data_IF_009510399947
#
_entry.id   IF_009510399947
#
_cell.length_a   1.000
_cell.length_b   1.000
_cell.length_c   1.000
_cell.angle_alpha   90.00
_cell.angle_beta   90.00
_cell.angle_gamma   90.00
#
_symmetry.space_group_name_H-M   'P 1'
#
loop_
_entity.id
_entity.type
_entity.pdbx_description
1 polymer ?
#
# COMPACT_ATOMS: atom_id res chain seq x y z
N UNK A 1 -6.97 10.17 -27.04
CA UNK A 1 -7.41 11.25 -26.07
C UNK A 1 -6.27 11.73 -24.63
N UNK A 2 -5.75 12.44 -24.80
CA UNK A 2 -5.14 12.55 -23.40
C UNK A 2 -5.77 12.61 -22.22
N UNK A 3 -5.68 12.55 -21.01
CA UNK A 3 -6.49 12.52 -19.81
C UNK A 3 -5.86 12.97 -18.83
N UNK A 4 -4.64 13.69 -19.14
CA UNK A 4 -3.94 14.78 -18.33
C UNK A 4 -4.58 15.79 -17.99
N UNK A 5 -4.50 16.44 -16.81
CA UNK A 5 -5.15 17.13 -16.27
C UNK A 5 -6.38 16.77 -15.49
N UNK A 6 -7.35 15.82 -16.41
CA UNK A 6 -8.34 15.49 -15.59
C UNK A 6 -8.46 14.97 -14.03
N UNK A 7 -9.20 14.93 -13.84
CA UNK A 7 -9.73 14.64 -11.97
C UNK A 7 -9.72 13.13 -11.81
N UNK A 8 -9.10 13.10 -10.40
CA UNK A 8 -9.18 11.13 -10.44
C UNK A 8 -9.72 10.92 -10.54
N UNK A 9 -11.17 10.56 -10.43
CA UNK A 9 -12.01 9.88 -10.86
C UNK A 9 -12.42 9.56 -12.34
N UNK A 10 -12.24 10.52 -13.06
CA UNK A 10 -12.00 10.31 -14.64
C UNK A 10 -11.13 9.10 -15.26
N UNK A 11 -9.73 9.75 -14.18
CA UNK A 11 -8.49 8.81 -14.64
C UNK A 11 -8.60 7.47 -14.08
N UNK A 12 -9.42 7.54 -13.03
CA UNK A 12 -9.09 6.10 -13.09
C UNK A 12 -10.15 5.04 -13.55
N UNK A 13 -11.31 6.11 -14.43
CA UNK A 13 -12.06 5.18 -15.30
C UNK A 13 -11.28 4.97 -16.28
N UNK A 14 -10.69 5.61 -17.24
CA UNK A 14 -10.57 5.89 -18.66
C UNK A 14 -9.18 5.81 -19.00
N UNK A 15 -8.19 6.28 -18.18
CA UNK A 15 -6.30 5.85 -18.29
C UNK A 15 -6.60 4.54 -17.88
N UNK A 16 -5.31 3.61 -19.26
CA UNK A 16 -5.35 2.04 -19.40
C UNK A 16 -6.28 1.58 -19.70
N UNK A 17 -7.46 2.31 -20.19
CA UNK A 17 -9.00 1.56 -20.71
C UNK A 17 -9.66 2.21 -22.02
N UNK A 18 -8.25 2.14 -22.82
CA UNK A 18 -9.17 2.44 -24.21
C UNK A 18 -9.57 1.57 -25.16
N UNK A 19 -10.96 1.41 -25.75
CA UNK A 19 -11.56 1.01 -26.15
C UNK A 19 -10.49 -0.22 -27.05
N UNK A 20 -11.04 -1.59 -27.45
CA UNK A 20 -10.22 -2.49 -28.38
C UNK A 20 -10.05 -1.61 -29.87
N UNK A 21 -9.63 -1.67 -30.68
CA UNK A 21 -9.26 -1.16 -31.69
C UNK A 21 -9.75 -2.03 -33.06
N UNK A 22 -9.90 -3.46 -32.81
CA UNK A 22 -10.43 -4.68 -33.49
C UNK A 22 -11.74 -4.79 -33.37
N UNK A 23 -12.58 -4.75 -32.18
CA UNK A 23 -14.00 -4.92 -31.83
C UNK A 23 -14.32 -3.82 -31.57
N UNK A 24 -14.36 -2.43 -31.10
CA UNK A 24 -14.70 -1.48 -30.10
C UNK A 24 -15.01 -2.27 -29.21
N UNK A 25 -14.14 -3.04 -28.60
CA UNK A 25 -15.56 -3.37 -27.08
C UNK A 25 -14.74 -2.30 -26.11
N UNK A 26 -15.36 -1.46 -25.22
CA UNK A 26 -15.34 -0.78 -24.06
C UNK A 26 -14.10 -0.92 -23.01
N UNK A 27 -14.41 -2.11 -22.61
CA UNK A 27 -13.49 -2.89 -21.61
C UNK A 27 -12.73 -3.72 -22.52
N UNK A 28 -10.73 -3.48 -22.09
CA UNK A 28 -10.18 -4.26 -22.86
C UNK A 28 -9.97 -5.48 -22.88
N UNK A 29 -9.68 -6.91 -23.70
CA UNK A 29 -9.84 -7.55 -23.79
C UNK A 29 -9.18 -7.89 -22.49
N UNK A 30 -9.00 -9.81 -21.91
CA UNK A 30 -8.07 -9.56 -21.07
C UNK A 30 -6.74 -10.87 -22.13
N UNK A 31 -6.04 -10.37 -22.28
CA UNK A 31 -4.32 -10.64 -23.07
C UNK A 31 -4.33 -12.11 -22.44
N UNK A 32 -4.66 -13.58 -22.58
CA UNK A 32 -4.05 -14.52 -21.66
C UNK A 32 -3.09 -14.95 -22.56
N UNK A 33 -2.47 -14.80 -22.29
CA UNK A 33 -1.30 -15.55 -23.50
C UNK A 33 -0.24 -15.07 -23.54
N UNK A 34 1.43 -16.22 -23.38
CA UNK A 34 2.80 -16.15 -23.28
C UNK A 34 3.67 -15.18 -24.23
N UNK A 35 3.30 -15.71 -25.63
CA UNK A 35 3.84 -15.25 -26.19
C UNK A 35 3.29 -14.60 -27.59
N UNK A 36 3.89 -13.71 -28.36
CA UNK A 36 2.99 -12.96 -29.53
C UNK A 36 3.81 -13.37 -30.80
N UNK A 37 3.62 -13.30 -32.12
CA UNK A 37 4.22 -13.47 -33.60
C UNK A 37 4.73 -12.61 -33.63
N UNK A 38 5.71 -12.90 -34.10
CA UNK A 38 6.93 -11.34 -35.32
C UNK A 38 6.54 -11.97 -36.33
N UNK A 39 6.94 -10.85 -37.55
CA UNK A 39 6.65 -10.82 -38.78
C UNK A 39 7.71 -11.24 -39.19
N UNK A 40 8.57 -10.83 -38.66
CA UNK A 40 10.30 -11.57 -38.93
C UNK A 40 11.12 -11.53 -37.62
N UNK A 41 12.16 -11.75 -37.98
CA UNK A 41 13.21 -11.85 -36.70
C UNK A 41 13.39 -10.11 -35.94
N UNK A 42 13.05 -9.98 -34.89
CA UNK A 42 12.69 -8.83 -34.31
C UNK A 42 11.21 -7.29 -34.71
N UNK A 43 10.89 -7.62 -35.25
CA UNK A 43 9.72 -7.22 -36.17
C UNK A 43 8.43 -7.65 -35.40
N UNK A 44 7.92 -7.21 -33.95
CA UNK A 44 6.65 -7.40 -33.23
C UNK A 44 6.04 -6.28 -33.27
N UNK A 45 4.83 -6.30 -32.89
CA UNK A 45 3.58 -5.38 -32.87
C UNK A 45 3.67 -4.87 -31.15
N UNK A 46 4.79 -4.54 -31.02
CA UNK A 46 4.94 -4.14 -29.70
C UNK A 46 5.04 -4.59 -28.43
N UNK A 47 4.54 -5.82 -28.56
CA UNK A 47 5.30 -7.07 -27.49
C UNK A 47 5.60 -8.74 -28.10
N UNK A 48 6.78 -9.32 -27.25
CA UNK A 48 7.33 -10.25 -27.90
C UNK A 48 6.59 -11.47 -26.91
N UNK A 49 6.71 -10.90 -25.44
CA UNK A 49 6.48 -12.23 -24.69
C UNK A 49 5.98 -11.63 -23.16
N UNK A 50 4.95 -12.67 -22.42
CA UNK A 50 4.31 -11.92 -21.55
C UNK A 50 5.31 -11.14 -20.33
N UNK A 51 6.46 -12.26 -19.93
CA UNK A 51 6.85 -11.59 -18.60
C UNK A 51 7.99 -10.75 -19.31
N UNK A 52 7.94 -10.05 -20.28
CA UNK A 52 8.65 -8.70 -20.43
C UNK A 52 7.51 -7.89 -20.46
N UNK A 53 6.72 -8.06 -21.67
CA UNK A 53 5.46 -6.80 -21.56
C UNK A 53 3.82 -7.92 -21.81
N UNK A 54 3.05 -7.56 -21.31
CA UNK A 54 1.81 -7.57 -22.07
C UNK A 54 0.90 -7.02 -21.64
N UNK A 55 -0.19 -7.05 -22.52
CA UNK A 55 -1.27 -5.62 -23.00
C UNK A 55 -2.25 -5.24 -21.78
N UNK A 56 -2.91 -6.34 -20.75
CA UNK A 56 -3.24 -6.16 -20.31
C UNK A 56 -2.66 -5.59 -18.97
N UNK A 57 -1.45 -6.31 -18.37
CA UNK A 57 -0.42 -6.02 -17.62
C UNK A 57 -0.25 -3.90 -17.50
N UNK A 58 0.21 -3.91 -18.88
CA UNK A 58 -0.01 -2.38 -19.37
C UNK A 58 -0.49 -1.59 -19.43
N UNK A 59 -1.87 -1.88 -19.61
CA UNK A 59 -2.98 -1.18 -19.20
C UNK A 59 -3.08 -0.44 -17.28
N UNK A 60 -2.69 -2.02 -16.85
CA UNK A 60 -3.04 -1.50 -15.13
C UNK A 60 -1.81 -0.64 -14.81
N UNK A 61 -0.40 -0.48 -15.20
CA UNK A 61 0.89 0.28 -15.09
C UNK A 61 0.44 1.37 -15.52
N UNK A 62 -0.37 1.54 -16.73
CA UNK A 62 -1.05 3.08 -17.02
C UNK A 62 -1.42 3.74 -16.06
N UNK A 63 -2.44 3.08 -15.75
CA UNK A 63 -3.26 3.52 -14.82
C UNK A 63 -3.00 3.97 -13.90
N UNK A 64 -2.03 3.18 -13.06
CA UNK A 64 -1.50 3.05 -11.68
C UNK A 64 -0.60 4.65 -11.41
N UNK A 65 0.30 4.53 -13.00
CA UNK A 65 0.87 5.40 -13.32
C UNK A 65 0.45 6.91 -13.01
N UNK A 66 -0.55 6.68 -13.63
CA UNK A 66 -1.46 8.45 -13.77
C UNK A 66 -1.92 8.65 -12.59
N UNK A 67 -2.90 7.62 -11.89
CA UNK A 67 -3.29 8.17 -10.51
C UNK A 67 -1.95 8.54 -9.65
N UNK A 68 -1.15 8.27 -9.48
CA UNK A 68 -0.26 8.71 -8.93
C UNK A 68 0.67 10.24 -9.05
N UNK A 69 0.34 10.37 -10.37
CA UNK A 69 0.77 11.65 -10.92
C UNK A 69 1.83 11.67 -11.72
N UNK A 70 2.17 10.21 -12.41
CA UNK A 70 3.06 9.88 -13.62
C UNK A 70 2.63 9.65 -15.23
N UNK A 71 1.88 10.99 -15.32
CA UNK A 71 1.73 11.11 -16.74
C UNK A 71 1.88 10.04 -18.57
N UNK A 72 0.91 9.45 -18.88
CA UNK A 72 1.27 8.96 -19.99
C UNK A 72 2.34 9.41 -20.30
N UNK A 73 3.43 9.18 -21.16
CA UNK A 73 4.73 9.31 -22.20
C UNK A 73 5.15 10.24 -21.71
N UNK A 74 5.65 10.80 -20.41
CA UNK A 74 6.53 11.39 -19.54
C UNK A 74 7.34 10.11 -19.36
N UNK A 75 8.73 10.72 -18.92
CA UNK A 75 9.98 9.95 -17.92
C UNK A 75 9.43 9.64 -17.06
N UNK A 76 9.72 7.80 -16.61
CA UNK A 76 9.39 6.88 -15.30
C UNK A 76 8.05 5.88 -15.83
N UNK A 77 7.51 6.08 -15.02
CA UNK A 77 6.42 5.01 -14.96
C UNK A 77 5.94 4.02 -13.89
N UNK A 78 4.46 3.52 -14.10
CA UNK A 78 4.22 1.83 -13.37
C UNK A 78 4.72 0.54 -13.99
N UNK A 79 4.66 0.03 -13.16
CA UNK A 79 5.37 -1.31 -13.26
C UNK A 79 4.17 -2.69 -11.86
N UNK A 80 3.75 -3.30 -12.43
CA UNK A 80 2.86 -4.04 -11.75
C UNK A 80 3.12 -6.01 -11.41
N UNK A 81 2.84 -6.29 -10.44
CA UNK A 81 4.21 -7.25 -9.78
C UNK A 81 2.98 -8.34 -9.07
N UNK A 82 3.14 -9.71 -9.15
CA UNK A 82 2.93 -10.73 -8.77
C UNK A 82 2.52 -10.60 -7.45
N UNK A 83 2.86 -9.67 -6.14
CA UNK A 83 2.43 -9.25 -5.00
C UNK A 83 3.27 -7.81 -4.42
N UNK A 84 2.72 -7.16 -3.21
CA UNK A 84 3.50 -6.07 -2.93
C UNK A 84 4.81 -6.37 -2.25
N UNK A 85 4.89 -8.13 -1.97
CA UNK A 85 6.34 -8.37 -1.21
C UNK A 85 7.31 -8.12 -2.82
N UNK A 86 6.39 -8.81 -3.79
CA UNK A 86 7.49 -9.03 -4.97
C UNK A 86 8.14 -7.55 -5.54
N UNK A 87 7.15 -6.36 -5.36
CA UNK A 87 7.34 -5.04 -5.37
C UNK A 87 8.41 -4.39 -4.63
N UNK A 88 7.86 -4.75 -3.01
CA UNK A 88 9.26 -4.46 -2.01
C UNK A 88 10.42 -4.76 -2.63
N UNK A 89 10.20 -6.31 -2.88
CA UNK A 89 11.81 -6.63 -3.01
C UNK A 89 12.41 -6.30 -4.21
N UNK A 90 11.67 -6.06 -5.35
CA UNK A 90 12.19 -5.52 -6.58
C UNK A 90 13.26 -4.12 -6.16
N UNK A 91 12.33 -3.21 -5.28
CA UNK A 91 13.45 -1.75 -4.59
C UNK A 91 14.50 -2.45 -3.87
N UNK A 92 14.20 -3.68 -3.11
CA UNK A 92 15.76 -3.51 -2.01
C UNK A 92 16.74 -4.16 -3.32
N UNK A 93 16.36 -5.02 -4.22
CA UNK A 93 16.85 -5.71 -5.26
C UNK A 93 18.05 -3.95 -6.32
N UNK A 94 17.48 -3.16 -6.32
CA UNK A 94 18.49 -1.61 -6.57
C UNK A 94 19.44 -1.29 -5.88
N UNK A 95 19.19 -1.91 -4.66
CA UNK A 95 20.57 -1.91 -3.53
C UNK A 95 21.82 -2.85 -3.73
N UNK A 96 22.59 -2.36 -3.37
CA UNK A 96 24.07 -3.23 -3.78
C UNK A 96 24.56 -3.75 -2.61
N UNK A 97 25.50 -4.29 -2.10
CA UNK A 97 25.95 -4.88 -0.55
C UNK A 97 26.82 -3.76 -0.15
N UNK A 98 27.00 -3.26 1.20
CA UNK A 98 27.24 -2.31 1.95
C UNK A 98 26.33 -1.31 2.11
N UNK A 99 25.75 -1.33 1.04
CA UNK A 99 24.46 0.21 1.02
C UNK A 99 23.81 0.20 2.66
N UNK A 100 23.26 1.07 2.70
CA UNK A 100 22.35 1.09 4.30
C UNK A 100 20.75 1.90 3.99
N UNK A 101 19.95 0.86 4.38
CA UNK A 101 18.68 1.50 4.81
C UNK A 101 17.95 1.79 6.04
N UNK A 102 17.43 2.82 6.07
CA UNK A 102 16.84 3.00 6.78
C UNK A 102 15.14 2.63 6.81
N UNK A 103 14.81 1.72 7.50
CA UNK A 103 13.32 1.77 7.50
C UNK A 103 12.20 2.36 8.11
N UNK A 104 10.80 2.65 8.30
CA UNK A 104 10.17 2.56 9.62
C UNK A 104 10.05 1.42 10.55
N UNK A 105 9.93 1.49 11.95
CA UNK A 105 9.41 0.56 12.96
C UNK A 105 8.21 0.20 12.59
N UNK A 106 7.49 0.88 12.85
CA UNK A 106 5.92 0.11 12.45
C UNK A 106 5.62 0.19 11.11
N UNK A 107 6.34 -0.73 10.33
CA UNK A 107 6.08 -0.90 8.94
C UNK A 107 5.34 -2.93 8.54
N UNK A 108 4.80 -3.28 7.57
CA UNK A 108 4.27 -4.41 7.58
C UNK A 108 5.25 -5.65 7.93
N UNK A 109 5.04 -6.36 8.51
CA UNK A 109 6.12 -7.53 8.87
C UNK A 109 6.94 -8.23 7.95
N UNK A 110 6.20 -8.09 6.66
CA UNK A 110 6.63 -8.65 6.12
C UNK A 110 7.90 -7.57 5.22
N UNK A 111 7.87 -6.50 4.99
CA UNK A 111 8.87 -5.62 4.35
C UNK A 111 10.12 -6.20 5.94
N UNK A 112 9.82 -5.84 6.69
CA UNK A 112 10.74 -5.79 7.78
C UNK A 112 11.16 -7.42 7.78
N UNK A 113 10.14 -8.43 7.69
CA UNK A 113 11.03 -9.93 7.31
C UNK A 113 12.00 -10.00 6.04
N UNK A 114 11.41 -9.31 4.59
CA UNK A 114 12.76 -9.91 3.48
C UNK A 114 13.89 -8.48 3.84
N UNK A 115 13.53 -7.94 4.39
CA UNK A 115 14.92 -6.95 4.87
C UNK A 115 15.73 -6.99 5.79
N UNK A 116 15.43 -7.71 6.67
CA UNK A 116 16.29 -7.90 7.83
C UNK A 116 16.78 -9.78 8.13
N UNK A 117 16.01 -10.39 6.93
CA UNK A 117 15.95 -11.63 7.26
C UNK A 117 17.08 -12.36 5.93
N UNK A 118 16.69 -11.79 5.05
CA UNK A 118 17.15 -11.84 3.58
C UNK A 118 17.94 -11.26 3.44
N UNK A 119 17.94 -9.56 3.17
CA UNK A 119 18.95 -8.43 2.70
C UNK A 119 19.93 -8.36 3.10
N UNK A 120 20.01 -8.41 4.75
CA UNK A 120 21.20 -8.02 5.66
C UNK A 120 22.02 -9.27 5.23
N UNK A 121 21.50 -11.46 5.55
CA UNK A 121 22.63 -11.85 4.72
C UNK A 121 22.86 -11.47 3.87
N UNK A 122 22.80 -10.70 2.22
CA UNK A 122 23.29 -10.34 1.12
C UNK A 122 24.16 -8.86 1.12
N UNK A 123 24.14 -8.51 2.93
CA UNK A 123 25.65 -7.44 2.98
C UNK A 123 24.59 -5.96 2.85
N UNK A 124 23.26 -5.99 3.06
CA UNK A 124 22.54 -4.57 3.36
C UNK A 124 22.93 -4.21 4.85
N UNK A 125 22.61 -3.18 4.62
CA UNK A 125 23.22 -2.89 6.25
C UNK A 125 21.47 -1.95 6.27
N UNK A 126 20.80 -2.55 7.61
CA UNK A 126 19.47 -1.76 8.15
C UNK A 126 19.79 -0.72 9.55
N UNK A 127 18.97 0.28 9.21
CA UNK A 127 18.18 0.97 10.99
C UNK A 127 17.04 1.33 10.87
N UNK A 128 16.53 0.56 12.19
CA UNK A 128 14.75 0.47 11.84
C UNK A 128 14.47 1.19 13.09
N UNK A 129 13.79 3.05 12.65
CA UNK A 129 13.81 3.97 12.94
C UNK A 129 11.98 4.34 13.15
N UNK A 130 11.38 4.80 14.39
CA UNK A 130 10.19 5.54 14.19
C UNK A 130 10.47 6.58 14.05
N UNK A 131 10.08 6.48 12.44
CA UNK A 131 9.96 7.96 11.45
C UNK A 131 8.84 8.79 11.90
N UNK A 132 8.24 9.05 12.47
CA UNK A 132 6.73 10.02 13.39
C UNK A 132 7.82 11.21 14.03
N UNK A 133 9.14 10.49 14.35
CA UNK A 133 10.31 11.68 14.43
C UNK A 133 11.06 11.80 13.81
N UNK A 134 10.67 13.22 13.60
CA UNK A 134 12.22 13.31 12.17
C UNK A 134 13.59 13.53 12.88
N UNK A 135 13.42 13.89 13.71
CA UNK A 135 14.89 13.60 14.42
C UNK A 135 15.23 12.41 14.58
N UNK A 136 15.13 11.41 14.39
CA UNK A 136 15.22 9.93 15.05
C UNK A 136 15.36 9.54 13.66
N UNK A 137 14.70 9.95 11.77
CA UNK A 137 14.96 9.61 11.17
C UNK A 137 16.73 10.23 10.10
N UNK A 138 16.20 11.64 11.04
CA UNK A 138 18.11 12.40 10.37
C UNK A 138 19.19 11.96 11.00
N UNK A 139 18.84 10.96 12.80
CA UNK A 139 20.12 10.25 13.65
C UNK A 139 20.31 9.18 12.83
N UNK A 140 19.21 8.41 12.55
CA UNK A 140 19.92 7.15 11.67
C UNK A 140 20.39 6.96 10.14
N UNK A 141 20.42 8.18 9.07
CA UNK A 141 20.96 8.57 8.23
C UNK A 141 22.39 8.64 8.32
N UNK A 142 23.18 7.30 7.19
CA UNK A 142 24.56 7.56 7.17
C UNK A 142 25.12 8.23 5.69
N UNK A 143 26.49 8.26 5.76
CA UNK A 143 27.13 8.33 4.46
C UNK A 143 26.68 7.28 3.47
N UNK A 144 26.58 6.34 3.52
CA UNK A 144 26.31 5.10 3.07
C UNK A 144 24.54 4.83 2.65
N UNK A 145 23.71 5.57 3.51
CA UNK A 145 22.44 5.27 3.21
C UNK A 145 22.24 5.80 1.49
N UNK A 146 21.73 4.93 0.98
CA UNK A 146 21.06 4.99 -0.02
C UNK A 146 19.20 4.62 -0.46
N UNK A 147 18.75 4.15 0.57
CA UNK A 147 17.33 4.47 0.82
C UNK A 147 16.48 4.45 1.73
N UNK A 148 15.25 5.47 1.86
CA UNK A 148 14.77 5.57 2.81
C UNK A 148 13.28 5.24 2.81
N UNK A 149 12.79 4.28 3.59
CA UNK A 149 11.48 3.29 3.09
C UNK A 149 10.61 4.06 4.36
N UNK A 150 9.43 4.44 3.91
CA UNK A 150 8.64 5.14 4.70
C UNK A 150 7.03 4.63 4.61
N UNK A 151 6.38 4.19 5.44
CA UNK A 151 4.95 3.40 5.53
C UNK A 151 4.04 4.68 6.03
N UNK A 152 3.19 4.94 5.17
CA UNK A 152 2.18 6.32 6.20
C UNK A 152 0.50 6.17 5.16
N UNK A 153 -0.38 6.07 6.10
CA UNK A 153 -0.08 5.29 7.66
C UNK A 153 0.50 4.23 7.87
N UNK A 154 1.26 3.92 9.33
CA UNK A 154 1.91 2.75 9.04
C UNK A 154 1.06 1.84 9.24
N UNK A 155 1.61 0.31 9.96
CA UNK A 155 0.70 -0.76 10.03
C UNK A 155 1.35 -1.78 10.72
N UNK A 156 0.58 -1.64 12.25
CA UNK A 156 -0.71 -1.73 12.56
C UNK A 156 -0.93 -0.34 13.11
N UNK A 157 -0.15 0.45 13.81
CA UNK A 157 0.37 1.52 14.70
C UNK A 157 -0.79 2.83 14.05
N UNK A 158 -0.74 2.90 13.04
CA UNK A 158 -1.42 3.89 12.40
C UNK A 158 -1.00 5.14 11.95
N UNK A 159 0.37 5.15 12.64
CA UNK A 159 1.93 6.28 12.47
C UNK A 159 1.74 7.40 11.56
N UNK A 160 1.47 8.83 11.38
CA UNK A 160 1.77 9.65 10.09
C UNK A 160 2.77 9.90 9.93
N UNK A 161 3.65 9.71 9.03
CA UNK A 161 5.07 10.35 8.57
C UNK A 161 4.94 11.40 8.14
N UNK A 162 5.47 12.77 7.83
CA UNK A 162 6.10 13.20 7.57
C UNK A 162 6.93 13.12 6.23
N UNK A 163 6.18 13.08 4.71
CA UNK A 163 6.63 12.29 3.56
C UNK A 163 7.37 13.51 3.06
N UNK A 164 7.20 14.88 2.94
CA UNK A 164 8.43 15.92 2.71
C UNK A 164 9.28 16.32 2.97
N UNK A 165 9.16 15.75 4.69
CA UNK A 165 10.19 16.04 5.59
C UNK A 165 11.26 15.17 5.22
N UNK A 166 10.41 13.68 5.54
CA UNK A 166 11.41 12.31 5.14
C UNK A 166 11.98 12.36 4.17
N UNK A 167 11.80 12.66 2.84
CA UNK A 167 12.17 12.79 1.46
C UNK A 167 13.17 14.05 1.38
N UNK A 168 13.05 15.12 1.62
CA UNK A 168 14.86 16.22 2.30
C UNK A 168 15.35 15.68 3.05
N UNK A 169 15.03 14.77 3.62
CA UNK A 169 15.91 14.36 4.64
C UNK A 169 16.53 13.19 4.05
N UNK A 170 16.05 12.15 3.08
CA UNK A 170 16.39 11.31 2.31
C UNK A 170 17.54 11.80 1.37
N UNK A 171 17.09 13.16 0.85
CA UNK A 171 17.85 13.65 -0.36
C UNK A 171 19.17 14.40 -0.42
N UNK A 172 19.22 14.85 1.28
CA UNK A 172 20.10 15.45 1.68
C UNK A 172 21.61 14.45 1.71
N UNK A 173 21.54 13.39 1.96
CA UNK A 173 22.11 12.00 2.26
C UNK A 173 22.47 11.53 0.35
N UNK A 174 21.80 12.08 -0.60
CA UNK A 174 21.61 11.33 -1.46
C UNK A 174 21.13 9.86 -1.67
N UNK A 175 20.20 9.43 -1.08
CA UNK A 175 19.42 8.75 -0.72
C UNK A 175 18.12 8.59 -1.87
N UNK A 176 17.07 7.53 -1.90
CA UNK A 176 16.29 7.71 -2.41
C UNK A 176 15.08 7.44 -1.51
N UNK A 177 14.05 8.37 -1.37
CA UNK A 177 12.61 7.85 -0.40
C UNK A 177 11.77 7.48 -1.15
N UNK A 178 11.81 6.07 -0.61
CA UNK A 178 10.47 5.45 -1.09
C UNK A 178 9.10 5.10 -0.07
N UNK A 179 7.84 5.48 -0.36
CA UNK A 179 6.84 5.35 0.09
C UNK A 179 5.90 4.14 -0.49
N UNK A 180 5.76 3.43 0.94
CA UNK A 180 4.83 2.30 0.67
C UNK A 180 2.89 3.07 0.87
N UNK A 181 2.21 3.04 0.01
CA UNK A 181 1.24 4.19 -0.11
C UNK A 181 -0.28 3.41 0.16
N UNK A 182 0.17 2.30 0.67
CA UNK A 182 -1.02 0.75 0.43
C UNK A 182 -2.13 1.27 1.28
N UNK A 183 -2.16 1.87 2.45
CA UNK A 183 -2.93 1.93 3.28
C UNK A 183 -4.25 3.48 2.57
N UNK A 184 -3.53 4.51 2.27
CA UNK A 184 -3.84 5.30 1.96
C UNK A 184 -4.36 5.80 0.74
N UNK A 185 -3.61 4.85 -0.51
CA UNK A 185 -3.82 4.73 -2.20
C UNK A 185 -3.53 6.03 -2.90
N UNK A 186 -3.45 6.29 -3.87
CA UNK A 186 -3.65 8.12 -4.46
C UNK A 186 -4.67 8.56 -4.72
N UNK A 187 -5.70 7.85 -4.08
CA UNK A 187 -6.50 8.67 -3.76
C UNK A 187 -6.82 9.73 -2.53
N UNK A 188 -6.00 8.83 -1.51
CA UNK A 188 -6.06 9.79 -0.16
C UNK A 188 -5.10 10.64 -0.19
N UNK A 189 -3.89 10.32 -0.55
CA UNK A 189 -2.43 10.62 -0.78
C UNK A 189 -1.33 10.58 -1.90
N UNK A 190 -0.68 10.90 -2.19
CA UNK A 190 0.14 11.23 -3.17
C UNK A 190 1.44 11.76 -2.92
N UNK A 191 2.42 10.52 -2.81
CA UNK A 191 3.64 10.96 -2.50
C UNK A 191 4.54 11.76 -2.77
N UNK A 192 4.74 11.02 -4.68
CA UNK A 192 4.86 11.73 -5.41
C UNK A 192 5.49 13.12 -5.39
N UNK A 193 4.34 13.74 -5.30
CA UNK A 193 3.89 15.33 -5.22
C UNK A 193 4.23 16.00 -4.14
N UNK A 194 4.98 15.13 -3.06
CA UNK A 194 5.05 15.42 -1.73
C UNK A 194 6.95 15.05 -1.34
N UNK A 195 7.30 15.01 -2.78
CA UNK A 195 9.09 14.83 -2.64
C UNK A 195 9.54 13.38 -2.88
N UNK A 196 8.70 12.08 -2.85
CA UNK A 196 8.92 10.82 -3.07
C UNK A 196 9.65 10.24 -4.09
N UNK A 197 10.27 9.60 -4.23
CA UNK A 197 11.30 9.14 -5.48
C UNK A 197 10.17 8.20 -6.22
N UNK A 198 10.25 7.16 -5.34
CA UNK A 198 9.07 5.89 -5.74
C UNK A 198 7.91 5.76 -4.88
N UNK A 199 6.51 5.24 -5.26
CA UNK A 199 5.50 4.79 -4.28
C UNK A 199 5.70 3.25 -4.57
N UNK A 200 5.28 2.76 -3.73
CA UNK A 200 4.59 1.18 -3.45
C UNK A 200 3.74 1.33 -3.07
N UNK A 201 2.72 0.18 -3.69
CA UNK A 201 1.55 -0.79 -3.40
C UNK A 201 1.34 -2.18 -3.05
N UNK A 202 0.56 -2.62 -2.31
CA UNK A 202 0.23 -3.93 -2.61
C UNK A 202 -1.58 -3.65 -2.92
N UNK A 203 -1.32 -3.82 -4.39
CA UNK A 203 -2.58 -3.72 -5.20
C UNK A 203 -3.86 -4.86 -4.50
N UNK A 204 -3.06 -5.75 -3.89
CA UNK A 204 -3.84 -7.00 -3.04
C UNK A 204 -5.13 -6.26 -2.16
N UNK A 205 -4.55 -5.17 -1.73
CA UNK A 205 -5.46 -4.33 -0.92
C UNK A 205 -6.35 -3.02 -1.21
N UNK A 206 -7.17 -2.00 -1.18
CA UNK A 206 -7.59 -0.74 -1.67
C UNK A 206 -7.82 -0.93 -3.07
N UNK A 207 -6.77 -1.29 -3.95
CA UNK A 207 -6.34 -1.24 -5.60
C UNK A 207 -7.28 -2.00 -6.41
N UNK A 208 -7.41 -3.29 -5.79
CA UNK A 208 -8.16 -4.28 -5.94
C UNK A 208 -9.07 -4.36 -5.29
N UNK A 209 -9.62 -4.34 -4.13
CA UNK A 209 -10.94 -3.89 -3.08
C UNK A 209 -11.71 -4.97 -2.70
N UNK A 210 -11.58 -6.28 -3.43
CA UNK A 210 -12.71 -7.06 -3.32
C UNK A 210 -11.93 -8.77 -2.84
N UNK A 211 -11.16 -8.71 -1.85
CA UNK A 211 -10.46 -10.08 -2.03
C UNK A 211 -10.02 -10.65 -2.75
N UNK A 212 -10.12 -10.79 -4.13
CA UNK A 212 -9.95 -11.88 -5.06
C UNK A 212 -8.97 -11.64 -5.42
N UNK A 213 -7.70 -11.07 -5.27
CA UNK A 213 -6.44 -10.41 -6.34
C UNK A 213 -5.28 -10.20 -5.34
N UNK A 214 -4.13 -11.07 -5.42
CA UNK A 214 -2.77 -10.81 -5.10
C UNK A 214 -2.04 -9.80 -6.00
N UNK A 215 -1.32 -8.64 -6.02
CA UNK A 215 -1.21 -8.39 -6.14
C UNK A 215 0.56 -6.82 -6.44
N UNK A 216 1.35 -6.37 -6.60
CA UNK A 216 1.65 -5.01 -5.93
C UNK A 216 2.07 -4.07 -7.45
N UNK A 217 1.94 -2.98 -6.87
CA UNK A 217 2.55 -2.01 -7.94
C UNK A 217 4.16 -1.41 -7.56
N UNK A 218 4.79 -0.58 -8.44
CA UNK A 218 6.10 0.61 -8.16
C UNK A 218 5.14 1.55 -8.87
N UNK A 219 5.55 2.56 -8.91
CA UNK A 219 5.14 4.10 -9.71
C UNK A 219 6.51 4.91 -9.34
N UNK A 220 7.48 5.38 -10.40
CA UNK A 220 8.28 6.29 -10.15
C UNK A 220 8.60 7.77 -11.19
N UNK A 221 8.43 8.65 -10.96
CA UNK A 221 8.74 9.50 -12.17
C UNK A 221 10.21 9.66 -12.81
N UNK A 222 11.27 8.73 -12.36
CA UNK A 222 12.79 8.67 -12.44
C UNK A 222 13.22 7.55 -13.23
N UNK A 223 13.68 8.11 -14.82
CA UNK A 223 13.51 7.14 -15.67
C UNK A 223 14.85 6.22 -14.97
N UNK A 224 15.84 6.55 -14.67
CA UNK A 224 16.62 5.74 -14.22
C UNK A 224 16.36 4.41 -13.51
N UNK A 225 15.40 4.85 -12.33
CA UNK A 225 14.93 3.97 -11.22
C UNK A 225 14.09 3.60 -11.83
N UNK A 226 13.02 3.68 -13.21
CA UNK A 226 12.02 3.11 -13.86
C UNK A 226 12.60 1.79 -14.16
N UNK A 227 13.50 2.33 -15.00
CA UNK A 227 14.68 1.37 -16.13
C UNK A 227 15.37 0.25 -15.18
N UNK A 228 15.57 0.67 -14.18
CA UNK A 228 16.25 -0.28 -13.48
C UNK A 228 15.24 -1.47 -12.71
N UNK A 229 13.91 -0.93 -12.38
CA UNK A 229 12.86 -1.49 -11.53
C UNK A 229 12.49 -2.62 -12.64
N UNK A 230 12.54 -2.34 -13.59
CA UNK A 230 12.10 -2.93 -14.61
C UNK A 230 12.90 -4.09 -15.85
N UNK A 231 14.16 -3.80 -15.30
CA UNK A 231 15.10 -4.67 -15.78
C UNK A 231 15.24 -5.87 -14.52
N UNK A 232 14.79 -5.70 -13.55
CA UNK A 232 14.82 -6.44 -12.57
C UNK A 232 13.52 -7.32 -12.28
N UNK A 233 12.33 -6.29 -12.59
CA UNK A 233 11.49 -7.13 -12.81
C UNK A 233 10.91 -8.66 -13.52
N UNK A 234 12.07 -8.03 -15.40
CA UNK A 234 12.04 -9.20 -15.85
C UNK A 234 12.18 -10.25 -15.52
N UNK A 235 13.93 -10.13 -15.50
CA UNK A 235 14.88 -10.59 -15.16
C UNK A 235 14.52 -11.63 -14.02
N UNK A 236 13.98 -11.19 -12.45
CA UNK A 236 13.16 -11.99 -11.90
C UNK A 236 12.17 -12.59 -12.11
N UNK A 237 11.41 -12.48 -12.96
CA UNK A 237 9.83 -12.55 -13.25
C UNK A 237 8.79 -12.43 -12.16
N UNK A 238 9.15 -11.58 -11.44
CA UNK A 238 8.08 -10.89 -10.70
C UNK A 238 6.76 -10.46 -11.22
N UNK A 239 6.01 -10.90 -12.22
CA UNK A 239 5.33 -10.19 -13.02
C UNK A 239 3.58 -11.20 -12.71
N UNK A 240 2.76 -9.83 -12.83
CA UNK A 240 1.18 -10.44 -12.15
C UNK A 240 0.64 -11.41 -13.16
N UNK A 241 0.10 -11.68 -13.44
CA UNK A 241 -1.00 -13.01 -14.35
C UNK A 241 -1.78 -11.72 -14.98
N UNK A 242 -2.46 -11.70 -16.50
CA UNK A 242 -2.93 -11.12 -16.99
C UNK A 242 -4.67 -10.95 -16.20
N UNK A 243 -4.94 -12.00 -15.60
CA UNK A 243 -6.30 -11.90 -14.83
C UNK A 243 -6.17 -11.33 -13.51
N UNK A 244 -5.19 -11.26 -12.99
CA UNK A 244 -5.13 -10.45 -11.83
C UNK A 244 -5.03 -8.84 -12.36
N UNK A 245 -4.15 -8.34 -13.15
CA UNK A 245 -4.18 -7.49 -13.90
C UNK A 245 -5.25 -6.41 -14.53
N UNK A 246 -6.41 -7.17 -14.52
CA UNK A 246 -7.90 -6.95 -15.13
C UNK A 246 -8.43 -6.92 -14.35
N UNK A 247 -8.45 -7.89 -13.18
CA UNK A 247 -9.21 -7.46 -11.81
C UNK A 247 -8.56 -6.07 -10.94
N UNK A 248 -7.80 -5.94 -10.86
CA UNK A 248 -7.46 -4.28 -10.65
C UNK A 248 -7.44 -3.59 -11.05
N UNK A 249 -7.37 -3.61 -12.39
CA UNK A 249 -7.65 -2.49 -12.84
C UNK A 249 -9.58 -2.57 -12.84
N UNK A 250 -10.31 -3.39 -12.80
CA UNK A 250 -11.53 -3.26 -12.91
C UNK A 250 -12.01 -2.46 -11.17
N UNK A 251 -10.80 -2.88 -10.29
CA UNK A 251 -11.44 -2.35 -8.75
C UNK A 251 -10.73 -1.57 -8.40
N UNK A 252 -9.79 -0.93 -9.28
CA UNK A 252 -9.72 0.87 -9.37
C UNK A 252 -10.90 1.88 -9.85
N UNK A 253 -11.89 1.17 -10.78
CA UNK A 253 -12.34 2.06 -11.47
C UNK A 253 -13.00 2.79 -10.28
N UNK A 254 -13.55 1.74 -9.26
CA UNK A 254 -14.22 2.23 -8.35
C UNK A 254 -13.70 2.82 -7.31
N UNK A 255 -12.16 3.08 -7.33
CA UNK A 255 -11.75 3.21 -6.00
C UNK A 255 -11.85 4.94 -4.92
N UNK A 256 -11.98 5.63 -5.72
CA UNK A 256 -12.97 6.86 -4.86
C UNK A 256 -13.83 6.98 -4.28
N UNK A 257 -15.04 6.04 -4.91
CA UNK A 257 -16.08 5.24 -4.11
C UNK A 257 -15.87 4.62 -2.78
N UNK A 258 -15.58 3.76 -2.97
CA UNK A 258 -15.19 2.67 -1.89
C UNK A 258 -13.87 3.71 -0.71
N UNK A 259 -13.28 4.26 -1.20
CA UNK A 259 -12.30 5.32 -0.10
C UNK A 259 -13.22 5.81 0.59
N UNK A 260 -13.76 6.88 -0.48
CA UNK A 260 -15.09 7.64 0.39
C UNK A 260 -16.02 7.10 1.28
N UNK A 261 -16.29 5.93 1.17
CA UNK A 261 -16.97 5.23 1.94
C UNK A 261 -16.16 4.39 3.34
N UNK A 262 -14.92 3.93 2.84
CA UNK A 262 -14.45 3.30 3.77
C UNK A 262 -13.87 4.33 5.19
N UNK A 263 -13.36 4.93 4.36
CA UNK A 263 -13.13 6.91 5.19
C UNK A 263 -14.08 7.54 6.37
N UNK A 264 -15.49 7.14 5.68
CA UNK A 264 -16.83 7.48 6.47
C UNK A 264 -17.23 6.70 7.43
N UNK A 265 -16.60 5.11 7.34
CA UNK A 265 -17.30 4.09 7.92
C UNK A 265 -16.36 4.23 8.94
N UNK A 266 -14.98 4.26 8.54
CA UNK A 266 -14.25 4.58 9.81
C UNK A 266 -13.92 5.78 10.99
N UNK A 267 -14.60 6.74 10.18
CA UNK A 267 -14.66 7.22 11.28
C UNK A 267 -15.70 7.42 12.35
N UNK A 268 -16.92 6.94 12.02
CA UNK A 268 -18.28 6.55 12.53
C UNK A 268 -17.41 5.59 13.73
N UNK A 269 -16.78 4.70 13.02
CA UNK A 269 -16.28 3.59 13.82
C UNK A 269 -15.55 3.58 14.99
N UNK A 270 -14.40 4.88 14.59
CA UNK A 270 -13.41 5.18 15.41
C UNK A 270 -13.92 6.09 16.82
N UNK A 271 -14.96 7.21 16.46
CA UNK A 271 -15.39 7.71 17.24
C UNK A 271 -16.68 7.03 17.91
N UNK A 272 -17.43 5.89 17.60
CA UNK A 272 -18.03 5.09 18.62
C UNK A 272 -16.82 4.44 19.76
N UNK A 273 -15.74 3.77 18.78
CA UNK A 273 -14.65 3.06 20.23
C UNK A 273 -13.95 4.51 20.92
N UNK A 274 -13.87 5.45 20.65
CA UNK A 274 -13.32 6.22 21.42
C UNK A 274 -13.91 6.50 22.71
N UNK A 275 -15.95 6.74 22.59
CA UNK A 275 -16.39 6.95 23.70
C UNK A 275 -16.70 6.10 24.81
N UNK A 276 -16.21 4.96 24.30
CA UNK A 276 -16.36 3.24 25.17
C UNK A 276 -15.55 3.33 26.61
N UNK A 277 -16.39 2.82 27.69
CA UNK A 277 -15.36 2.50 28.33
C UNK A 277 -14.30 1.21 28.72
N UNK A 278 -15.07 0.31 27.74
CA UNK A 278 -14.41 -0.81 27.26
C UNK A 278 -13.18 -0.91 26.59
N UNK A 279 -12.53 0.06 26.11
CA UNK A 279 -11.28 0.91 25.11
C UNK A 279 -10.73 1.71 25.79
N UNK A 280 -9.14 1.19 25.65
CA UNK A 280 -8.13 1.76 26.59
C UNK A 280 -7.56 2.69 25.39
N UNK A 281 -7.61 2.62 24.49
CA UNK A 281 -7.11 3.26 23.41
C UNK A 281 -7.35 3.38 21.93
N UNK A 282 -7.73 3.93 21.67
CA UNK A 282 -8.33 4.01 19.76
C UNK A 282 -6.71 5.40 19.13
N UNK A 283 -6.49 4.55 18.09
CA UNK A 283 -5.74 4.95 16.93
C UNK A 283 -6.33 5.40 15.96
N UNK A 284 -6.87 6.27 15.10
CA UNK A 284 -6.88 6.59 13.70
C UNK A 284 -6.80 8.04 13.48
N UNK A 285 -6.05 8.83 12.66
CA UNK A 285 -5.76 9.73 12.70
C UNK A 285 -6.73 10.83 11.92
N UNK A 286 -7.87 10.35 11.96
CA UNK A 286 -9.48 11.22 12.01
C UNK A 286 -9.68 11.72 13.28
N UNK A 287 -9.18 11.30 14.59
CA UNK A 287 -9.79 11.58 16.00
C UNK A 287 -8.63 12.94 15.73
N UNK A 288 -9.17 13.93 16.31
CA UNK A 288 -8.86 15.02 16.78
C UNK A 288 -7.38 14.67 18.06
N UNK A 289 -7.64 13.78 18.73
CA UNK A 289 -6.93 13.13 20.04
C UNK A 289 -5.98 12.47 19.04
N UNK A 290 -5.69 12.15 17.94
CA UNK A 290 -4.63 11.02 17.58
C UNK A 290 -3.48 11.97 17.09
N UNK A 291 -2.11 11.76 17.59
CA UNK A 291 -1.18 12.47 17.61
C UNK A 291 -0.63 13.39 16.17
N UNK A 292 -1.28 12.26 15.19
CA UNK A 292 -0.96 11.99 13.59
C UNK A 292 -1.98 13.28 12.85
N UNK A 293 -2.62 13.36 13.43
CA UNK A 293 -3.91 13.87 13.39
C UNK A 293 -3.83 15.53 12.03
N UNK A 294 -3.22 16.36 12.81
CA UNK A 294 -3.03 17.53 11.66
C UNK A 294 -1.99 17.23 11.13
N UNK A 295 -0.80 16.51 11.01
CA UNK A 295 -0.02 16.08 10.02
C UNK A 295 -0.80 15.28 8.55
N UNK A 296 -1.94 14.57 9.41
CA UNK A 296 -2.20 13.66 8.21
C UNK A 296 -3.25 14.24 7.60
N UNK A 297 -4.32 15.72 8.45
CA UNK A 297 -5.32 16.62 7.69
C UNK A 297 -4.29 17.77 7.05
N UNK A 298 -3.09 18.14 6.55
CA UNK A 298 -2.31 18.27 5.65
C UNK A 298 -1.77 17.70 4.73
N UNK A 299 -1.77 16.34 4.77
CA UNK A 299 -0.91 15.14 3.72
C UNK A 299 -1.85 14.69 3.05
N UNK A 300 -2.86 14.16 3.32
CA UNK A 300 -3.97 13.24 3.09
C UNK A 300 -5.26 13.89 2.89
N UNK A 301 -5.79 13.39 1.74
CA UNK A 301 -7.85 14.01 1.45
C UNK A 301 -8.70 13.85 2.12
N UNK A 302 -8.31 12.28 3.38
CA UNK A 302 -9.19 12.18 4.25
C UNK A 302 -8.52 11.13 4.85
N UNK A 303 -8.55 10.28 6.20
CA UNK A 303 -8.09 9.76 6.72
C UNK A 303 -8.16 8.57 6.99
N UNK A 304 -8.40 7.81 5.52
CA UNK A 304 -8.24 6.20 5.49
C UNK A 304 -9.38 5.29 5.80
N UNK A 305 -9.70 3.90 5.94
CA UNK A 305 -10.97 2.94 6.33
C UNK A 305 -9.80 1.63 7.40
N UNK A 306 -8.52 2.34 7.88
CA UNK A 306 -7.51 1.74 8.99
C UNK A 306 -7.94 2.11 10.06
N UNK A 307 -8.73 1.31 11.86
CA UNK A 307 -8.81 1.79 12.40
C UNK A 307 -8.31 0.45 13.50
N UNK A 308 -7.16 1.40 14.68
CA UNK A 308 -6.65 0.47 15.42
C UNK A 308 -6.79 0.65 17.04
N UNK A 309 -7.14 -0.37 17.86
CA UNK A 309 -7.70 0.05 18.98
C UNK A 309 -7.51 -1.10 19.90
N UNK A 310 -6.97 -0.67 21.39
CA UNK A 310 -6.68 -1.59 22.67
C UNK A 310 -7.72 -1.83 23.08
N UNK A 311 -8.61 -2.77 23.84
CA UNK A 311 -9.69 -2.98 24.84
C UNK A 311 -8.82 -3.02 26.27
N UNK A 312 -9.78 -2.34 27.19
CA UNK A 312 -9.66 -2.28 28.89
C UNK A 312 -9.32 -3.52 29.21
N UNK A 313 -9.60 -4.82 28.38
CA UNK A 313 -9.19 -6.22 29.60
C UNK A 313 -7.93 -6.92 28.72
N UNK A 314 -7.47 -6.01 28.09
CA UNK A 314 -6.07 -6.69 28.03
C UNK A 314 -6.02 -7.62 26.51
N UNK A 315 -4.97 -9.19 26.91
CA UNK A 315 -5.48 -9.76 25.89
C UNK A 315 -6.48 -10.76 25.57
N UNK A 316 -6.68 -10.58 26.58
CA UNK A 316 -7.69 -12.23 26.56
C UNK A 316 -9.07 -11.42 26.22
N UNK A 317 -8.98 -10.32 26.74
CA UNK A 317 -10.70 -9.07 26.03
C UNK A 317 -10.30 -9.40 24.20
N UNK A 318 -9.12 -9.01 24.30
CA UNK A 318 -9.13 -8.81 22.23
C UNK A 318 -9.72 -10.56 22.10
N UNK A 319 -8.59 -11.24 22.23
CA UNK A 319 -9.20 -12.62 21.54
C UNK A 319 -10.61 -12.84 21.72
N UNK A 320 -11.45 -12.14 22.85
CA UNK A 320 -12.78 -12.76 22.93
C UNK A 320 -13.49 -11.85 22.00
N UNK A 321 -13.13 -10.79 22.10
CA UNK A 321 -13.85 -9.35 21.30
C UNK A 321 -13.54 -9.84 19.90
N UNK A 322 -12.57 -10.03 19.09
CA UNK A 322 -12.70 -11.02 17.65
C UNK A 322 -13.19 -11.92 17.46
N UNK A 323 -13.46 -12.61 18.34
CA UNK A 323 -14.12 -13.70 17.92
C UNK A 323 -15.44 -13.52 18.12
N UNK A 324 -16.38 -12.76 18.74
CA UNK A 324 -17.44 -12.13 19.29
C UNK A 324 -18.21 -11.33 17.59
N UNK A 325 -17.49 -11.05 16.76
CA UNK A 325 -18.00 -10.19 15.76
C UNK A 325 -18.51 -11.31 14.85
N UNK A 326 -19.85 -10.83 14.40
CA UNK A 326 -20.69 -11.59 13.06
C UNK A 326 -20.79 -10.66 11.69
N UNK A 327 -20.45 -9.32 11.86
CA UNK A 327 -20.22 -8.62 10.36
C UNK A 327 -18.47 -8.76 10.41
N UNK A 328 -17.73 -8.04 10.86
CA UNK A 328 -16.31 -8.11 10.64
C UNK A 328 -15.94 -9.48 11.12
N UNK A 329 -15.44 -9.74 9.91
CA UNK A 329 -14.40 -11.17 9.70
C UNK A 329 -13.54 -11.16 10.25
N UNK A 330 -13.49 -12.81 11.04
CA UNK A 330 -11.54 -12.14 11.43
C UNK A 330 -10.70 -12.95 10.33
N UNK A 331 -10.08 -12.13 10.35
CA UNK A 331 -9.10 -12.56 8.78
C UNK A 331 -8.15 -11.36 8.72
N UNK A 332 -7.12 -12.21 8.18
CA UNK A 332 -5.92 -11.26 7.85
C UNK A 332 -5.99 -10.53 6.30
N UNK A 333 -5.23 -9.85 6.36
CA UNK A 333 -5.61 -8.51 4.95
C UNK A 333 -6.08 -7.30 5.44
N UNK A 334 -6.58 -6.92 4.18
CA UNK A 334 -7.53 -5.48 4.47
C UNK A 334 -7.96 -4.87 3.41
N UNK A 335 -8.86 -3.92 3.24
CA UNK A 335 -8.79 -3.15 1.91
C UNK A 335 -10.26 -3.43 1.09
N UNK A 336 -10.16 -4.47 1.53
CA UNK A 336 -11.72 -5.05 0.87
C UNK A 336 -12.79 -4.44 1.08
N UNK A 337 -14.37 -4.65 0.31
CA UNK A 337 -15.66 -3.65 0.47
C UNK A 337 -15.86 -4.84 2.17
N UNK A 338 -15.68 -5.90 2.34
CA UNK A 338 -16.35 -6.44 3.30
C UNK A 338 -15.28 -5.92 4.53
N UNK A 339 -15.58 -5.98 5.79
CA UNK A 339 -14.84 -5.39 7.19
C UNK A 339 -14.03 -6.31 7.49
N UNK A 340 -13.30 -6.20 8.13
CA UNK A 340 -12.30 -7.24 8.57
C UNK A 340 -11.56 -7.02 9.67
N UNK A 341 -11.42 -7.51 10.73
CA UNK A 341 -11.11 -7.87 12.25
C UNK A 341 -9.52 -8.66 12.54
N UNK A 342 -8.71 -8.74 13.00
CA UNK A 342 -7.26 -9.18 13.55
C UNK A 342 -6.55 -8.75 14.29
N UNK A 343 -6.33 -9.55 15.58
CA UNK A 343 -4.68 -9.31 16.42
C UNK A 343 -3.44 -9.31 15.87
N UNK A 344 -3.14 -8.33 14.98
CA UNK A 344 -1.65 -8.17 14.13
C UNK A 344 -0.69 -8.68 15.04
N UNK A 345 -0.22 -8.49 16.59
CA UNK A 345 0.72 -8.85 17.28
C UNK A 345 0.69 -10.74 17.15
N UNK A 346 -0.35 -11.31 17.18
CA UNK A 346 -0.60 -13.32 16.87
C UNK A 346 -0.63 -13.72 15.38
N UNK A 347 -1.16 -12.70 14.20
CA UNK A 347 -1.20 -13.43 13.07
C UNK A 347 -0.42 -12.21 11.88
N UNK A 348 -0.26 -11.36 12.14
CA UNK A 348 0.75 -10.09 10.80
C UNK A 348 1.70 -10.02 11.12
N UNK A 349 1.84 -9.48 12.61
CA UNK A 349 3.39 -8.86 13.16
C UNK A 349 4.09 -10.29 14.02
N UNK A 350 3.72 -11.12 14.26
CA UNK A 350 4.48 -11.98 14.89
C UNK A 350 5.72 -12.31 14.40
N UNK A 351 6.66 -12.02 13.42
CA UNK A 351 7.76 -12.31 12.72
C UNK A 351 8.85 -10.91 13.58
N UNK A 352 8.41 -9.88 13.94
CA UNK A 352 8.60 -8.51 14.87
C UNK A 352 8.34 -8.60 16.05
N UNK A 353 8.11 -9.61 16.65
CA UNK A 353 7.90 -10.09 18.18
C UNK A 353 9.32 -10.19 18.76
N UNK A 354 9.76 -9.42 19.89
CA UNK A 354 10.98 -9.25 20.13
C UNK A 354 11.83 -8.38 20.05
N UNK A 355 11.48 -7.88 18.99
CA UNK A 355 12.51 -6.69 18.25
C UNK A 355 11.87 -5.44 18.79
N UNK A 356 12.49 -4.16 18.03
CA UNK A 356 12.17 -2.71 18.47
C UNK A 356 10.63 -2.49 17.29
N UNK A 357 10.30 -3.46 17.01
CA UNK A 357 9.60 -3.12 16.01
C UNK A 357 8.47 -4.24 16.49
N UNK A 358 7.81 -4.61 17.91
CA UNK A 358 7.10 -5.30 18.57
C UNK A 358 5.47 -4.52 18.84
N UNK A 359 4.39 -5.22 18.25
CA UNK A 359 3.20 -4.78 18.30
C UNK A 359 2.55 -5.26 19.76
N UNK A 360 1.69 -3.99 20.38
CA UNK A 360 1.77 -4.61 21.70
C UNK A 360 0.18 -5.97 21.07
N UNK A 361 0.41 -6.98 22.05
CA UNK A 361 -0.27 -8.28 21.98
C UNK A 361 -1.67 -8.32 22.33
N UNK A 362 -2.37 -6.95 22.69
CA UNK A 362 -3.84 -6.86 22.72
C UNK A 362 -4.69 -5.67 21.62
N UNK A 363 -3.43 -5.23 21.08
CA UNK A 363 -3.74 -4.69 19.55
C UNK A 363 -4.72 -5.47 18.73
N UNK A 364 -6.14 -4.80 18.13
CA UNK A 364 -7.05 -5.01 17.40
C UNK A 364 -6.92 -4.28 16.50
N UNK A 365 -6.47 -4.22 15.15
CA UNK A 365 -6.77 -3.82 14.06
C UNK A 365 -8.21 -3.91 12.81
N UNK A 366 -8.87 -2.94 12.91
CA UNK A 366 -10.42 -3.31 11.87
C UNK A 366 -9.71 -2.54 10.55
N UNK A 367 -10.15 -3.27 9.36
CA UNK A 367 -10.34 -3.23 8.16
C UNK A 367 -11.59 -2.16 7.71
N UNK A 368 -12.15 -1.15 8.20
CA UNK A 368 -13.33 -1.12 7.96
C UNK A 368 -13.88 -1.18 6.61
N UNK A 369 -14.83 -1.69 5.71
CA UNK A 369 -15.62 -2.24 5.17
C UNK A 369 -16.45 -0.81 4.32
N UNK A 370 -17.30 -1.33 3.58
CA UNK A 370 -18.41 -0.51 3.04
C UNK A 370 -19.88 -0.62 3.19
N UNK A 371 -19.91 -1.50 4.59
CA UNK A 371 -21.51 -1.62 4.95
C UNK A 371 -22.32 -0.82 5.08
N UNK A 372 -23.44 -1.01 6.27
CA UNK A 372 -23.73 0.28 6.80
C UNK A 372 -23.50 0.67 7.91
N UNK A 373 -22.70 1.80 8.03
CA UNK A 373 -22.10 2.13 8.95
C UNK A 373 -22.70 2.00 10.68
N UNK A 374 -24.15 1.76 10.84
CA UNK A 374 -24.45 1.10 11.88
C UNK A 374 -24.83 0.02 12.31
N UNK A 375 -24.36 -0.81 11.11
CA UNK A 375 -24.63 -2.40 11.46
C UNK A 375 -22.98 -2.52 11.88
N UNK A 376 -21.98 -1.73 11.71
CA UNK A 376 -20.75 -1.73 11.97
C UNK A 376 -20.54 -1.33 13.16
N UNK A 377 -20.80 -0.56 13.65
CA UNK A 377 -21.19 0.06 14.93
C UNK A 377 -22.01 -0.91 16.19
N UNK A 378 -23.21 -1.26 15.35
CA UNK A 378 -23.83 -2.42 16.18
C UNK A 378 -23.22 -3.86 16.57
N UNK A 379 -22.31 -4.62 15.16
CA UNK A 379 -21.67 -5.42 15.83
C UNK A 379 -20.44 -5.48 16.79
N UNK A 380 -19.87 -4.20 16.06
CA UNK A 380 -18.51 -3.88 17.77
C UNK A 380 -19.47 -3.53 19.19
N UNK A 381 -20.49 -3.26 19.39
CA UNK A 381 -21.23 -3.10 20.88
C UNK A 381 -21.21 -4.48 21.08
N UNK A 382 -21.94 -5.39 20.46
CA UNK A 382 -22.57 -6.99 20.90
C UNK A 382 -21.24 -7.58 21.40
N UNK A 383 -20.17 -7.35 20.60
CA UNK A 383 -18.46 -8.03 20.67
C UNK A 383 -17.76 -7.07 21.85
N UNK A 384 -17.96 -6.22 22.36
CA UNK A 384 -17.17 -5.09 23.33
C UNK A 384 -17.96 -5.69 24.85
N UNK A 385 -19.50 -6.42 24.37
CA UNK A 385 -20.36 -6.97 25.68
C UNK A 385 -19.95 -7.82 26.41
N UNK A 386 -19.28 -8.81 25.30
CA UNK A 386 -18.44 -10.01 25.55
C UNK A 386 -17.37 -10.51 25.72
N UNK A 387 -16.49 -9.50 25.26
CA UNK A 387 -14.91 -9.10 26.14
C UNK A 387 -14.26 -8.64 27.40
#
# INVERSE_FOLDING_TARGET
>A
MSFDGMDFETRAVHVGSAPDPATGAVIAPIYQTSTFAQEEVGSHKGYEYARTGNPTRTNLETCLASLEGVAPGRPGGGLCFASGMAATTTVLQTLAPGDHMVLSADVYGGTYRVAARLFEGWGLRLSVVDMTSLDRLKQAIRAETRLVWVETPTNPLLGVVDIAAAAEAAHAAGAVCAVDNTFATPFLQRPLGLGADLVVHSSTKYLGGHSDVVGGALVTPLPELYERARFLQNAAGAVPGPMDCWLTLRGVKTLALRMRAHCHNAMRVAAFLADRPEVAEVRYPGLPSDPGHELAARQMAAFGGMVAFRPAGGVEAAKRLVAATEVFTLAESLGGVESLIELPGEMTHASVAGTDAEVPADLVRLSVGVEHPDDLVADLAQALERA
#
